data_IF_732305924927
#
_entry.id   IF_732305924927
#
_cell.length_a   1.000
_cell.length_b   1.000
_cell.length_c   1.000
_cell.angle_alpha   90.00
_cell.angle_beta   90.00
_cell.angle_gamma   90.00
#
_symmetry.space_group_name_H-M   'P 1'
#
loop_
_entity.id
_entity.type
_entity.pdbx_description
1 polymer ?
#
# COMPACT_ATOMS: atom_id res chain seq x y z
N UNK A 1 28.66 31.36 -21.15
CA UNK A 1 28.47 31.62 -19.97
C UNK A 1 28.99 30.97 -18.58
N UNK A 2 29.92 30.60 -18.24
CA UNK A 2 30.15 29.83 -17.46
C UNK A 2 29.87 30.43 -16.01
N UNK A 3 29.22 29.30 -15.28
CA UNK A 3 29.58 29.46 -13.48
C UNK A 3 29.23 28.10 -13.09
N UNK A 4 30.51 28.43 -11.95
CA UNK A 4 31.68 26.88 -11.52
C UNK A 4 31.47 27.23 -10.17
N UNK A 5 31.42 26.28 -9.10
CA UNK A 5 32.20 25.62 -8.05
C UNK A 5 30.63 26.17 -7.05
N UNK A 6 30.31 25.59 -5.86
CA UNK A 6 31.51 25.20 -4.56
C UNK A 6 30.90 23.77 -4.18
N UNK A 7 31.80 22.68 -3.86
CA UNK A 7 32.09 21.56 -2.94
C UNK A 7 32.18 22.16 -1.85
N UNK A 8 31.67 20.96 -0.08
CA UNK A 8 31.94 21.19 0.82
C UNK A 8 32.45 19.62 1.32
N UNK A 9 33.31 19.32 1.67
CA UNK A 9 34.21 17.58 2.24
C UNK A 9 34.44 17.88 3.50
N UNK A 10 34.11 17.43 4.23
CA UNK A 10 34.85 17.34 5.79
C UNK A 10 35.88 15.72 5.91
N UNK A 11 36.68 16.20 6.59
CA UNK A 11 37.78 14.65 6.77
C UNK A 11 37.35 14.18 7.76
N UNK A 12 37.93 12.95 7.42
CA UNK A 12 38.01 11.56 8.29
C UNK A 12 39.51 12.07 8.85
N UNK A 13 39.82 11.36 10.06
CA UNK A 13 41.38 10.89 11.06
C UNK A 13 40.94 9.67 11.49
N UNK A 14 41.83 8.94 11.27
CA UNK A 14 42.78 8.21 11.40
C UNK A 14 43.86 7.86 11.72
N UNK A 15 44.20 7.60 13.01
CA UNK A 15 46.06 7.36 13.50
C UNK A 15 46.50 6.43 13.90
N UNK A 16 47.46 5.36 13.48
CA UNK A 16 47.80 4.44 14.20
C UNK A 16 49.22 4.33 13.27
N UNK A 17 50.14 4.38 14.52
CA UNK A 17 51.84 4.13 14.05
C UNK A 17 53.34 4.66 14.84
N UNK A 18 53.39 3.76 15.16
CA UNK A 18 54.61 3.34 15.69
C UNK A 18 56.09 4.45 15.16
N UNK A 19 57.04 4.57 16.69
CA UNK A 19 58.16 4.24 16.78
C UNK A 19 59.47 4.87 15.90
N UNK A 20 60.19 5.69 16.63
CA UNK A 20 61.39 4.73 16.92
C UNK A 20 62.40 6.00 17.64
N UNK A 21 63.54 5.16 18.28
CA UNK A 21 64.70 5.97 18.84
C UNK A 21 65.96 7.20 18.00
N UNK A 22 65.86 7.89 19.17
CA UNK A 22 67.65 7.94 19.31
C UNK A 22 68.61 9.21 19.76
N UNK A 23 69.26 8.75 20.92
CA UNK A 23 70.30 9.56 21.22
C UNK A 23 70.67 10.95 21.57
N UNK A 24 71.39 11.90 22.02
CA UNK A 24 72.46 11.67 22.84
C UNK A 24 72.10 12.39 24.51
N UNK A 25 72.39 12.80 25.48
CA UNK A 25 73.34 13.11 26.63
C UNK A 25 73.80 14.63 26.91
N UNK A 26 73.90 14.68 27.95
CA UNK A 26 75.12 15.80 28.65
C UNK A 26 74.46 15.99 29.68
N UNK A 27 75.11 15.40 31.47
CA UNK A 27 75.50 16.49 31.98
C UNK A 27 74.78 17.29 33.21
N UNK A 28 74.64 16.69 34.69
CA UNK A 28 74.30 17.18 35.99
C UNK A 28 75.03 18.47 36.58
N UNK A 29 74.48 19.25 37.66
CA UNK A 29 75.32 18.83 38.45
C UNK A 29 74.32 18.48 39.67
N UNK A 30 74.26 17.43 40.79
CA UNK A 30 74.64 17.45 42.09
C UNK A 30 74.51 18.20 43.21
N UNK A 31 73.35 18.39 43.99
CA UNK A 31 73.39 17.42 45.23
C UNK A 31 72.88 18.79 46.48
N UNK A 32 71.57 18.71 47.22
CA UNK A 32 71.53 18.55 48.30
C UNK A 32 70.62 18.01 48.89
N UNK A 33 70.93 16.72 50.04
CA UNK A 33 69.79 16.27 51.06
C UNK A 33 69.40 16.36 51.82
N UNK A 34 68.37 17.04 52.06
CA UNK A 34 67.99 16.41 53.55
C UNK A 34 66.84 16.11 53.97
N UNK A 35 67.48 14.53 54.87
CA UNK A 35 66.42 13.89 55.89
C UNK A 35 65.98 14.83 56.97
N UNK A 36 64.85 14.30 57.41
CA UNK A 36 63.89 13.31 57.14
C UNK A 36 62.41 13.94 57.55
N UNK A 37 61.56 13.74 57.42
CA UNK A 37 60.06 13.26 57.86
C UNK A 37 59.24 12.29 57.18
N UNK A 38 58.86 10.88 57.78
CA UNK A 38 58.72 10.03 57.57
C UNK A 38 57.21 10.45 57.37
N UNK A 39 56.34 9.78 55.90
CA UNK A 39 54.91 10.23 55.66
C UNK A 39 54.04 9.59 57.19
N UNK A 40 53.12 10.43 57.51
CA UNK A 40 52.17 9.27 58.40
C UNK A 40 51.81 8.14 57.48
N UNK A 41 51.14 7.25 58.19
CA UNK A 41 50.48 6.25 57.41
C UNK A 41 49.36 6.45 57.38
N UNK A 42 48.72 6.56 55.70
CA UNK A 42 47.81 7.26 55.31
C UNK A 42 47.15 5.61 55.55
N UNK A 43 45.83 5.59 56.25
CA UNK A 43 44.65 4.21 56.52
C UNK A 43 44.23 4.12 55.04
N UNK A 44 44.59 2.37 55.48
CA UNK A 44 44.71 1.81 54.42
C UNK A 44 43.26 2.25 53.38
N UNK A 45 43.32 2.26 52.05
CA UNK A 45 42.63 2.63 51.20
C UNK A 45 41.91 1.67 50.41
N UNK A 46 40.17 2.20 51.19
CA UNK A 46 38.76 1.27 51.33
C UNK A 46 38.78 0.99 49.27
N UNK A 47 38.43 -0.25 49.31
CA UNK A 47 37.63 -0.26 47.29
C UNK A 47 36.77 1.01 47.25
N UNK A 48 37.02 1.34 46.24
CA UNK A 48 35.77 2.24 45.82
C UNK A 48 34.82 1.66 45.45
N UNK A 49 33.01 2.34 45.75
CA UNK A 49 31.82 2.50 45.82
C UNK A 49 31.42 3.17 44.61
N UNK A 50 30.59 2.80 44.16
CA UNK A 50 29.33 3.37 42.95
C UNK A 50 28.48 4.24 43.56
N UNK A 51 28.39 5.62 42.55
CA UNK A 51 27.45 6.55 43.40
C UNK A 51 25.98 5.86 43.23
N UNK A 52 25.02 6.02 44.56
CA UNK A 52 25.25 6.86 45.70
C UNK A 52 25.72 6.33 46.59
N UNK A 53 25.99 5.17 46.87
CA UNK A 53 26.91 4.38 48.02
C UNK A 53 28.09 5.26 48.26
N UNK A 54 29.07 5.64 47.93
CA UNK A 54 29.90 6.57 48.26
C UNK A 54 29.75 7.98 49.08
N UNK A 55 28.66 8.49 48.58
CA UNK A 55 27.82 9.85 49.33
C UNK A 55 27.52 9.03 50.71
N UNK A 56 27.33 8.15 50.63
CA UNK A 56 26.53 7.62 51.55
C UNK A 56 27.75 7.64 53.08
N UNK A 57 28.35 6.53 52.21
CA UNK A 57 29.90 6.41 53.05
C UNK A 57 30.49 7.61 53.65
N UNK A 58 30.38 8.47 52.53
CA UNK A 58 31.27 9.71 53.06
C UNK A 58 30.41 10.44 53.79
N UNK A 59 28.78 10.56 54.10
CA UNK A 59 28.65 11.31 55.24
C UNK A 59 28.13 10.27 56.10
N UNK A 60 29.03 8.79 56.70
CA UNK A 60 28.89 8.53 57.75
C UNK A 60 30.18 8.59 58.11
N UNK A 61 31.29 8.88 57.25
CA UNK A 61 32.62 8.92 57.92
C UNK A 61 32.80 10.56 58.15
N UNK A 62 32.04 11.29 57.47
CA UNK A 62 32.03 12.75 57.99
C UNK A 62 31.59 12.71 59.59
N UNK A 63 30.72 12.14 59.91
CA UNK A 63 29.88 11.88 61.25
C UNK A 63 28.87 12.41 61.83
N UNK A 64 28.00 12.35 60.18
CA UNK A 64 26.45 13.01 60.34
C UNK A 64 25.72 12.25 61.13
N UNK A 65 24.43 12.56 61.70
CA UNK A 65 23.82 11.88 62.79
C UNK A 65 22.95 10.88 61.98
N UNK A 66 22.36 9.86 62.01
CA UNK A 66 21.86 8.49 61.37
C UNK A 66 21.04 9.13 60.83
N UNK A 67 19.61 9.57 61.79
CA UNK A 67 18.69 10.19 60.89
C UNK A 67 18.57 11.34 59.73
N UNK A 68 19.52 11.82 59.72
CA UNK A 68 20.15 12.77 58.61
C UNK A 68 20.19 11.93 57.21
N UNK A 69 21.13 10.59 57.34
CA UNK A 69 21.53 9.74 56.18
C UNK A 69 20.36 8.45 55.97
N UNK A 70 19.58 8.61 56.94
CA UNK A 70 18.14 7.89 56.30
C UNK A 70 17.50 8.74 55.67
N UNK A 71 17.16 10.62 56.37
CA UNK A 71 16.33 10.81 55.71
C UNK A 71 16.80 11.32 54.39
N UNK A 72 18.06 11.28 53.93
CA UNK A 72 18.80 11.07 52.22
C UNK A 72 18.26 10.43 51.68
N UNK A 73 18.46 8.90 52.13
CA UNK A 73 18.02 7.99 51.53
C UNK A 73 16.18 7.66 50.69
N UNK A 74 15.65 8.56 52.17
CA UNK A 74 13.97 8.57 52.17
C UNK A 74 13.87 9.21 50.62
N UNK A 75 14.73 9.85 50.54
CA UNK A 75 14.44 11.47 49.33
C UNK A 75 15.17 10.43 48.29
N UNK A 76 15.84 10.13 48.44
CA UNK A 76 16.51 8.75 47.02
C UNK A 76 15.46 9.17 45.68
N UNK A 77 15.34 9.20 44.49
CA UNK A 77 14.55 8.79 43.34
C UNK A 77 15.06 7.85 42.92
N UNK A 78 16.51 7.81 42.57
CA UNK A 78 16.75 6.45 42.05
C UNK A 78 17.22 5.48 43.04
N UNK A 79 17.17 3.97 42.43
CA UNK A 79 17.74 2.61 43.14
C UNK A 79 19.59 2.77 43.22
N UNK A 80 19.49 2.38 44.54
CA UNK A 80 20.50 2.22 45.06
C UNK A 80 21.20 0.80 44.33
N UNK A 81 20.45 -0.56 44.03
CA UNK A 81 20.80 -1.65 43.85
C UNK A 81 22.19 -2.28 44.37
N UNK A 82 22.32 -2.39 45.81
CA UNK A 82 23.54 -2.60 46.72
C UNK A 82 23.85 -4.25 46.18
N UNK A 83 24.99 -4.14 46.12
CA UNK A 83 25.33 -5.90 45.54
C UNK A 83 25.91 -6.15 47.08
N UNK A 84 26.33 -7.74 47.36
CA UNK A 84 26.49 -8.56 48.39
C UNK A 84 27.93 -7.68 48.92
N UNK A 85 29.46 -7.70 47.74
CA UNK A 85 30.61 -7.41 48.03
C UNK A 85 30.92 -5.51 48.60
N UNK A 86 29.51 -4.99 48.17
CA UNK A 86 29.38 -3.14 48.34
C UNK A 86 29.02 -3.62 50.30
N UNK A 87 27.66 -4.22 50.55
CA UNK A 87 27.95 -4.37 52.01
C UNK A 87 28.42 -4.58 52.80
N UNK A 88 29.07 -5.48 52.51
CA UNK A 88 30.72 -6.14 53.07
C UNK A 88 31.85 -4.45 53.24
N UNK A 89 31.88 -4.24 52.03
CA UNK A 89 32.73 -2.56 52.26
C UNK A 89 32.00 -1.42 53.01
N UNK A 90 30.83 -1.48 52.80
CA UNK A 90 30.27 -0.35 53.63
C UNK A 90 29.72 -0.84 55.06
N UNK A 91 30.17 -1.92 55.65
CA UNK A 91 30.21 -2.59 57.09
C UNK A 91 31.57 -2.11 57.35
N UNK A 92 32.51 -2.47 56.27
CA UNK A 92 34.10 -1.99 56.91
C UNK A 92 34.47 -0.27 57.20
N UNK A 93 33.55 0.12 56.88
CA UNK A 93 33.38 1.91 56.97
C UNK A 93 32.45 2.37 57.57
N UNK A 94 32.09 1.45 58.71
CA UNK A 94 31.34 1.74 59.78
C UNK A 94 29.79 2.38 59.49
N UNK A 95 28.93 2.04 58.22
CA UNK A 95 27.89 2.17 58.27
C UNK A 95 27.56 1.39 58.59
N UNK A 96 26.17 1.99 59.96
CA UNK A 96 25.17 0.95 60.62
C UNK A 96 24.39 -0.28 59.88
N UNK A 97 24.07 -0.79 60.58
CA UNK A 97 22.94 -2.09 59.52
C UNK A 97 21.46 -1.41 59.89
N UNK A 98 21.61 -0.72 60.24
CA UNK A 98 20.05 0.56 60.09
C UNK A 98 20.03 1.37 58.85
N UNK A 99 21.23 2.02 58.31
CA UNK A 99 21.33 2.63 57.18
C UNK A 99 21.20 1.29 56.27
N UNK A 100 22.14 0.48 55.95
CA UNK A 100 21.73 -0.38 55.05
C UNK A 100 20.16 -1.18 54.95
N UNK A 101 20.03 -1.68 55.91
CA UNK A 101 18.16 -1.64 56.00
C UNK A 101 17.64 -0.80 55.28
N UNK A 102 17.43 0.42 55.54
CA UNK A 102 17.00 1.52 54.74
C UNK A 102 17.23 1.66 53.67
N UNK A 103 18.27 1.56 53.05
CA UNK A 103 18.81 1.55 51.42
C UNK A 103 17.71 0.38 50.85
N UNK A 104 18.06 -0.85 51.58
CA UNK A 104 17.06 -1.83 50.71
C UNK A 104 15.71 -2.24 50.93
N UNK A 105 15.14 -1.67 51.83
CA UNK A 105 13.93 -0.92 51.69
C UNK A 105 13.15 0.60 51.14
N UNK A 106 13.93 1.11 50.35
CA UNK A 106 14.22 2.00 49.86
C UNK A 106 13.94 1.71 48.61
N UNK A 107 14.99 0.69 48.25
CA UNK A 107 14.89 0.18 46.83
C UNK A 107 13.49 -0.95 46.84
N UNK A 108 13.21 -1.56 47.75
CA UNK A 108 12.19 -2.38 47.83
C UNK A 108 10.44 -1.20 46.90
N UNK A 109 10.85 -0.04 47.68
CA UNK A 109 9.49 1.04 47.75
C UNK A 109 9.50 1.21 46.06
N UNK A 110 10.96 1.80 45.34
CA UNK A 110 11.33 2.11 44.40
C UNK A 110 11.02 0.99 42.98
N UNK A 111 10.76 0.16 43.77
CA UNK A 111 10.65 -1.28 43.15
C UNK A 111 9.25 -1.42 42.85
N UNK A 112 8.53 -1.52 43.74
CA UNK A 112 6.53 -1.33 43.91
C UNK A 112 6.31 -0.50 43.20
N UNK A 113 6.79 0.28 43.32
CA UNK A 113 5.85 1.89 43.00
C UNK A 113 6.40 1.41 41.14
N UNK A 114 7.30 1.67 40.75
CA UNK A 114 7.81 1.09 39.32
C UNK A 114 7.10 0.43 38.72
N UNK A 115 6.80 -1.15 39.50
CA UNK A 115 5.88 -1.86 38.66
C UNK A 115 4.62 -1.41 39.09
N UNK A 116 4.13 -0.64 39.71
CA UNK A 116 2.62 -0.37 40.02
C UNK A 116 2.62 0.56 38.59
N UNK A 117 3.37 1.74 38.36
CA UNK A 117 2.91 2.82 36.94
C UNK A 117 3.19 1.93 35.78
N UNK A 118 4.03 0.75 35.90
CA UNK A 118 4.04 0.09 34.42
C UNK A 118 2.65 -0.79 34.11
N UNK A 119 2.31 -1.58 35.41
CA UNK A 119 1.13 -1.96 35.39
C UNK A 119 -0.58 -0.93 35.15
N UNK A 120 -0.39 0.48 35.71
CA UNK A 120 -1.72 1.19 35.18
C UNK A 120 -1.69 1.95 34.02
N UNK A 121 -0.14 1.79 33.62
CA UNK A 121 0.03 2.50 32.27
C UNK A 121 -0.11 1.23 31.02
N UNK A 122 -0.51 -0.33 31.38
CA UNK A 122 -0.55 -1.34 30.73
C UNK A 122 -2.45 -1.49 30.48
N UNK A 123 -3.13 -1.61 31.69
CA UNK A 123 -4.25 -1.41 31.88
C UNK A 123 -4.66 -0.27 31.15
N UNK A 124 -4.21 1.19 31.38
CA UNK A 124 -4.56 2.11 30.21
C UNK A 124 -4.97 1.97 28.79
N UNK A 125 -3.52 1.75 28.26
CA UNK A 125 -3.00 1.17 27.03
C UNK A 125 -4.29 0.15 26.51
N UNK A 126 -4.36 -1.39 26.79
CA UNK A 126 -5.23 -1.96 26.78
C UNK A 126 -6.54 -1.50 26.56
N UNK A 127 -7.20 -0.53 27.94
CA UNK A 127 -8.75 0.13 27.60
C UNK A 127 -8.23 1.05 26.09
N UNK A 128 -7.57 1.86 25.95
CA UNK A 128 -7.55 3.01 24.87
C UNK A 128 -7.64 1.85 24.06
N UNK A 129 -6.81 0.54 23.49
CA UNK A 129 -6.81 -0.26 22.18
C UNK A 129 -7.94 -1.09 22.33
N UNK A 130 -8.86 -1.12 22.99
CA UNK A 130 -10.43 -1.59 23.55
C UNK A 130 -11.42 -0.83 22.82
N UNK A 131 -11.38 0.31 23.33
CA UNK A 131 -12.09 1.35 22.35
C UNK A 131 -12.29 2.16 21.17
N UNK A 132 -10.71 2.11 20.77
CA UNK A 132 -10.35 2.27 19.56
C UNK A 132 -11.20 0.98 18.56
N UNK A 133 -10.78 -0.04 18.70
CA UNK A 133 -11.46 -1.55 18.28
C UNK A 133 -12.99 -1.90 17.99
N UNK A 134 -14.18 -1.06 19.45
CA UNK A 134 -15.31 -0.67 19.41
C UNK A 134 -15.49 0.10 18.80
N UNK A 135 -14.83 1.22 18.73
CA UNK A 135 -15.66 2.57 17.74
C UNK A 135 -15.25 1.66 16.62
N UNK A 136 -14.17 0.89 15.95
CA UNK A 136 -13.98 0.84 14.40
C UNK A 136 -15.17 -0.62 13.96
N UNK A 137 -15.13 -1.41 14.65
CA UNK A 137 -16.54 -2.24 14.45
C UNK A 137 -18.07 -1.76 14.36
N UNK A 138 -18.43 -0.73 15.82
CA UNK A 138 -19.48 0.31 15.14
C UNK A 138 -19.48 0.93 13.65
N UNK A 139 -18.37 1.43 13.42
CA UNK A 139 -18.43 2.12 11.50
C UNK A 139 -17.84 1.12 10.74
N UNK A 140 -17.66 0.07 11.37
CA UNK A 140 -17.76 -0.85 9.98
C UNK A 140 -19.22 -1.62 9.59
N UNK A 141 -19.96 -1.83 10.78
CA UNK A 141 -21.22 -2.13 10.77
C UNK A 141 -22.21 -1.25 10.02
N UNK A 142 -21.93 0.29 10.75
CA UNK A 142 -23.04 1.21 10.02
C UNK A 142 -22.57 1.49 8.58
N UNK A 143 -21.09 1.64 8.49
CA UNK A 143 -21.22 0.76 6.56
C UNK A 143 -21.21 -0.17 5.91
N UNK A 144 -21.54 -1.42 6.60
CA UNK A 144 -22.10 -2.70 5.72
C UNK A 144 -23.56 -2.33 5.84
N UNK A 145 -24.10 -1.62 6.70
CA UNK A 145 -25.14 -0.94 6.43
C UNK A 145 -25.76 -0.66 5.63
N UNK A 146 -25.01 0.70 5.36
CA UNK A 146 -25.24 1.78 4.43
C UNK A 146 -25.26 1.40 3.26
N UNK A 147 -23.76 0.25 2.85
CA UNK A 147 -23.88 -0.56 1.47
C UNK A 147 -25.14 -1.62 1.55
N UNK A 148 -25.42 -2.20 2.41
CA UNK A 148 -26.63 -3.49 2.33
C UNK A 148 -28.03 -2.83 1.58
N UNK A 149 -28.45 -1.56 2.35
CA UNK A 149 -29.58 -0.55 2.08
C UNK A 149 -29.37 0.43 0.49
N UNK A 150 -27.78 0.18 0.08
CA UNK A 150 -27.70 0.83 -0.97
C UNK A 150 -27.75 -0.33 -2.14
N UNK A 151 -27.21 -1.45 -1.93
CA UNK A 151 -27.76 -2.67 -2.81
C UNK A 151 -28.79 -2.92 -2.77
N UNK A 152 -30.05 -2.98 -1.85
CA UNK A 152 -31.53 -3.34 -1.99
C UNK A 152 -32.04 -2.19 -2.83
N UNK A 153 -31.30 -1.06 -2.72
CA UNK A 153 -32.02 0.38 -3.26
C UNK A 153 -31.85 -0.18 -5.03
N UNK A 154 -30.11 -0.63 -4.94
CA UNK A 154 -29.91 -0.30 -6.65
C UNK A 154 -31.04 -1.69 -7.51
N UNK A 155 -30.82 -2.79 -6.20
CA UNK A 155 -31.84 -3.69 -6.82
C UNK A 155 -32.99 -3.87 -7.18
N UNK A 156 -33.88 -2.99 -6.47
CA UNK A 156 -35.10 -2.56 -6.51
C UNK A 156 -35.56 -1.91 -7.58
N UNK A 157 -34.86 -0.45 -7.95
CA UNK A 157 -34.25 -0.02 -8.96
C UNK A 157 -34.17 -1.05 -10.33
N UNK A 158 -33.50 -1.70 -10.66
CA UNK A 158 -33.22 -2.55 -11.42
C UNK A 158 -34.58 -3.86 -12.07
N UNK A 159 -35.25 -3.98 -10.55
CA UNK A 159 -36.05 -4.78 -11.27
C UNK A 159 -37.38 -3.93 -11.68
N UNK A 160 -37.66 -2.87 -11.34
CA UNK A 160 -38.64 -1.82 -11.47
C UNK A 160 -38.43 -1.52 -13.14
N UNK A 161 -36.80 -1.05 -13.19
CA UNK A 161 -36.45 -0.93 -14.85
C UNK A 161 -36.75 -2.34 -15.66
N UNK A 162 -36.52 -3.46 -15.01
CA UNK A 162 -36.66 -4.54 -15.94
C UNK A 162 -38.39 -4.72 -16.39
N UNK A 163 -39.14 -4.77 -15.51
CA UNK A 163 -40.48 -4.91 -15.31
C UNK A 163 -41.13 -3.49 -16.22
N UNK A 164 -40.77 -1.74 -16.33
CA UNK A 164 -41.22 -1.31 -16.88
C UNK A 164 -40.74 -1.63 -18.37
N UNK A 165 -39.35 -2.29 -18.94
CA UNK A 165 -38.83 -2.77 -20.06
C UNK A 165 -40.11 -3.91 -20.07
N UNK A 166 -40.23 -4.72 -19.70
CA UNK A 166 -40.98 -6.11 -20.18
C UNK A 166 -42.39 -5.30 -20.11
N UNK A 167 -42.97 -4.36 -19.58
CA UNK A 167 -44.17 -3.25 -20.10
C UNK A 167 -44.40 -2.89 -21.01
N UNK A 168 -42.93 -2.42 -21.73
CA UNK A 168 -42.62 -1.27 -22.79
C UNK A 168 -41.85 -2.40 -24.12
N UNK A 169 -42.06 -3.52 -23.79
CA UNK A 169 -41.58 -4.47 -24.80
C UNK A 169 -42.81 -4.08 -25.63
N UNK A 170 -42.23 -3.36 -27.42
CA UNK A 170 -43.53 -3.94 -28.24
C UNK A 170 -43.63 -5.00 -28.67
N UNK A 171 -45.37 -5.86 -28.43
CA UNK A 171 -45.36 -6.75 -28.80
C UNK A 171 -44.60 -7.04 -30.24
N UNK A 172 -44.23 -8.47 -29.62
CA UNK A 172 -43.80 -8.84 -31.43
C UNK A 172 -44.28 -8.96 -32.45
N UNK A 173 -43.24 -7.52 -33.10
CA UNK A 173 -43.84 -7.15 -34.64
C UNK A 173 -42.52 -7.98 -34.68
N UNK A 174 -41.74 -9.40 -35.63
CA UNK A 174 -40.46 -9.48 -36.35
C UNK A 174 -40.29 -8.03 -36.68
N UNK A 175 -39.00 -7.64 -35.93
CA UNK A 175 -38.24 -6.27 -37.27
C UNK A 175 -38.06 -6.72 -38.26
N UNK A 176 -37.79 -6.62 -39.33
CA UNK A 176 -37.23 -6.38 -40.86
C UNK A 176 -35.74 -7.34 -40.77
N UNK A 177 -35.79 -8.09 -41.16
CA UNK A 177 -34.46 -9.07 -41.11
C UNK A 177 -33.41 -8.13 -41.57
N UNK A 178 -32.93 -7.07 -40.97
CA UNK A 178 -31.85 -6.43 -41.54
C UNK A 178 -30.03 -7.75 -40.98
N UNK A 179 -29.85 -7.99 -43.05
CA UNK A 179 -28.84 -9.07 -42.68
C UNK A 179 -27.32 -8.26 -42.23
N UNK A 180 -27.55 -8.06 -41.06
CA UNK A 180 -26.13 -8.06 -40.45
C UNK A 180 -25.31 -9.13 -40.52
N UNK A 181 -23.75 -8.57 -40.52
CA UNK A 181 -22.35 -9.51 -40.37
C UNK A 181 -22.77 -10.26 -39.38
N UNK A 182 -22.27 -11.41 -39.51
CA UNK A 182 -21.83 -12.66 -38.39
C UNK A 182 -21.11 -11.95 -37.28
N UNK A 183 -20.34 -11.06 -36.76
CA UNK A 183 -19.75 -10.38 -35.95
C UNK A 183 -20.59 -9.23 -35.05
N UNK A 184 -22.14 -8.66 -36.05
CA UNK A 184 -22.92 -7.78 -35.72
C UNK A 184 -24.34 -8.30 -34.80
N UNK A 185 -24.53 -9.69 -35.38
CA UNK A 185 -25.70 -10.35 -35.27
C UNK A 185 -26.13 -11.05 -33.39
N UNK A 186 -24.85 -11.27 -32.56
CA UNK A 186 -24.92 -11.80 -31.61
C UNK A 186 -24.97 -11.00 -30.53
N UNK A 187 -24.50 -9.41 -30.93
CA UNK A 187 -24.65 -7.90 -30.43
C UNK A 187 -25.87 -7.34 -30.31
N UNK A 188 -26.53 -6.72 -31.70
CA UNK A 188 -27.24 -6.08 -31.92
C UNK A 188 -28.41 -6.22 -31.35
N UNK A 189 -29.46 -7.10 -31.02
CA UNK A 189 -30.81 -6.89 -30.22
C UNK A 189 -30.12 -6.68 -28.91
N UNK A 190 -29.20 -6.76 -28.03
CA UNK A 190 -28.97 -6.59 -26.74
C UNK A 190 -28.39 -4.83 -26.96
N UNK A 191 -27.63 -4.71 -27.69
CA UNK A 191 -27.00 -3.42 -27.62
C UNK A 191 -27.81 -2.04 -27.99
N UNK A 192 -28.88 -2.24 -28.98
CA UNK A 192 -29.77 -1.38 -29.86
C UNK A 192 -30.35 -0.48 -28.61
N UNK A 193 -31.17 -0.94 -27.48
CA UNK A 193 -31.90 0.15 -26.47
C UNK A 193 -30.52 0.87 -25.78
N UNK A 194 -29.41 0.52 -25.78
CA UNK A 194 -28.37 1.60 -24.87
C UNK A 194 -27.56 2.15 -25.89
N UNK A 195 -27.55 2.29 -27.20
CA UNK A 195 -26.61 2.78 -28.15
C UNK A 195 -27.17 2.98 -29.57
N UNK A 196 -26.38 3.40 -30.59
CA UNK A 196 -26.75 3.42 -31.81
C UNK A 196 -25.79 2.69 -32.52
N UNK A 197 -26.45 1.93 -33.65
CA UNK A 197 -25.25 1.55 -34.54
C UNK A 197 -25.53 2.08 -35.69
N UNK A 198 -23.97 2.91 -36.07
CA UNK A 198 -23.88 3.37 -37.73
C UNK A 198 -22.91 2.08 -38.42
N UNK A 199 -22.59 3.00 -39.62
CA UNK A 199 -21.99 2.45 -40.81
C UNK A 199 -20.62 2.97 -41.08
N UNK A 200 -19.73 2.54 -40.83
CA UNK A 200 -18.44 3.09 -40.82
C UNK A 200 -17.90 2.98 -42.12
N UNK A 201 -17.42 3.22 -43.13
CA UNK A 201 -17.04 2.83 -44.35
C UNK A 201 -15.87 2.21 -44.42
N UNK A 202 -14.79 1.93 -43.41
CA UNK A 202 -13.17 0.98 -43.63
C UNK A 202 -13.83 0.31 -42.19
N UNK A 203 -14.59 0.40 -41.53
CA UNK A 203 -14.83 -0.84 -40.03
C UNK A 203 -16.29 -1.15 -40.15
N UNK A 204 -16.83 -1.18 -41.05
CA UNK A 204 -18.01 -1.75 -41.27
C UNK A 204 -19.48 -0.96 -39.80
N UNK A 205 -19.98 -2.11 -39.04
CA UNK A 205 -20.64 -1.62 -38.19
C UNK A 205 -20.26 -1.29 -36.59
N UNK A 206 -20.25 0.19 -36.75
CA UNK A 206 -19.81 0.38 -35.58
C UNK A 206 -20.74 0.70 -34.31
N UNK A 207 -20.74 0.23 -33.27
CA UNK A 207 -21.75 1.32 -32.05
C UNK A 207 -21.11 2.41 -30.98
N UNK A 208 -22.36 3.17 -30.99
CA UNK A 208 -21.88 4.13 -29.67
C UNK A 208 -23.15 4.40 -28.34
N UNK A 209 -22.37 4.44 -27.27
CA UNK A 209 -23.13 4.12 -25.98
C UNK A 209 -23.74 5.35 -26.47
N UNK A 210 -25.05 5.67 -25.40
CA UNK A 210 -25.99 6.88 -24.94
C UNK A 210 -25.61 7.56 -24.06
N UNK A 211 -24.31 6.82 -23.32
CA UNK A 211 -23.89 7.44 -22.25
C UNK A 211 -22.89 8.99 -22.34
N UNK A 212 -22.41 8.27 -23.76
CA UNK A 212 -21.66 9.69 -24.17
C UNK A 212 -22.13 11.08 -24.60
N UNK A 213 -23.75 10.62 -25.25
CA UNK A 213 -24.45 12.20 -24.59
C UNK A 213 -24.90 12.77 -22.97
N UNK A 214 -24.46 11.77 -22.10
CA UNK A 214 -24.52 12.34 -20.61
C UNK A 214 -23.47 12.38 -20.30
N UNK A 215 -21.89 12.18 -20.35
CA UNK A 215 -20.90 12.43 -19.66
C UNK A 215 -20.11 12.45 -20.80
N UNK A 216 -19.27 13.89 -20.39
CA UNK A 216 -18.60 14.59 -21.16
C UNK A 216 -17.01 13.52 -21.78
N UNK A 217 -16.82 13.05 -20.45
CA UNK A 217 -15.48 12.44 -20.12
C UNK A 217 -15.55 11.20 -20.70
N UNK A 218 -16.31 10.58 -20.91
CA UNK A 218 -16.67 8.87 -20.42
C UNK A 218 -15.92 8.53 -21.31
N UNK A 219 -15.35 7.12 -20.89
CA UNK A 219 -14.48 6.46 -21.14
C UNK A 219 -14.31 4.61 -20.76
N UNK A 220 -14.24 4.15 -22.28
CA UNK A 220 -14.37 2.64 -21.61
C UNK A 220 -12.85 1.72 -20.53
N UNK A 221 -13.50 1.40 -19.83
CA UNK A 221 -12.56 0.51 -19.03
C UNK A 221 -12.05 1.75 -17.97
N UNK A 222 -13.28 2.86 -17.38
CA UNK A 222 -12.71 4.04 -16.43
C UNK A 222 -13.88 4.00 -15.60
N UNK A 223 -15.60 4.62 -16.49
CA UNK A 223 -16.32 4.25 -15.68
C UNK A 223 -17.45 3.19 -15.57
N UNK A 224 -18.04 3.30 -14.32
CA UNK A 224 -18.92 1.98 -13.79
C UNK A 224 -18.15 0.88 -13.67
N UNK A 225 -17.10 0.27 -13.00
CA UNK A 225 -16.98 -0.68 -13.17
C UNK A 225 -15.58 -0.47 -12.48
N UNK A 226 -14.75 -1.85 -12.38
CA UNK A 226 -13.36 -2.31 -11.78
C UNK A 226 -12.58 -3.36 -12.14
N UNK A 227 -11.57 -3.43 -11.93
CA UNK A 227 -10.53 -4.21 -12.28
C UNK A 227 -10.77 -5.67 -11.37
N UNK A 228 -10.74 -6.57 -12.29
CA UNK A 228 -10.74 -8.14 -10.87
C UNK A 228 -9.57 -8.90 -11.49
N UNK A 229 -8.62 -9.75 -10.42
CA UNK A 229 -8.18 -10.47 -10.53
C UNK A 229 -8.53 -12.12 -11.13
N UNK A 230 -8.50 -12.68 -11.96
CA UNK A 230 -8.75 -13.77 -12.94
C UNK A 230 -7.93 -15.22 -13.12
N UNK A 231 -8.15 -15.80 -13.82
CA UNK A 231 -7.52 -16.94 -14.14
C UNK A 231 -6.86 -16.35 -15.43
N UNK A 232 -7.80 -16.07 -16.12
CA UNK A 232 -7.61 -15.02 -17.19
C UNK A 232 -6.72 -13.41 -17.39
N UNK A 233 -6.28 -13.23 -16.05
CA UNK A 233 -5.79 -11.89 -15.99
C UNK A 233 -6.55 -11.03 -15.26
N UNK A 234 -6.24 -9.90 -15.59
CA UNK A 234 -6.79 -8.48 -15.51
C UNK A 234 -8.27 -8.53 -16.26
N UNK A 235 -9.68 -8.55 -15.31
CA UNK A 235 -10.70 -8.93 -15.83
C UNK A 235 -10.95 -7.13 -15.87
N UNK A 236 -11.92 -6.38 -16.76
CA UNK A 236 -12.54 -5.78 -16.45
C UNK A 236 -14.73 -5.81 -16.02
N UNK A 237 -15.02 -5.73 -14.82
CA UNK A 237 -15.73 -5.68 -14.66
C UNK A 237 -16.82 -4.49 -14.24
N UNK A 238 -17.39 -4.58 -15.54
CA UNK A 238 -18.62 -3.52 -16.02
C UNK A 238 -19.62 -3.50 -15.07
N UNK A 239 -20.25 -2.42 -14.70
CA UNK A 239 -21.78 -2.31 -13.75
C UNK A 239 -22.82 -1.92 -15.07
N UNK A 240 -22.36 -1.58 -16.12
CA UNK A 240 -23.36 -1.17 -17.61
C UNK A 240 -23.95 -2.74 -17.56
N UNK A 241 -25.50 -2.38 -18.41
CA UNK A 241 -26.15 -3.63 -18.82
C UNK A 241 -25.12 -4.03 -20.18
N UNK A 242 -24.94 -3.53 -20.72
CA UNK A 242 -23.77 -3.90 -22.15
C UNK A 242 -22.38 -4.16 -21.87
N UNK A 243 -21.91 -4.09 -20.71
CA UNK A 243 -20.63 -3.96 -20.67
C UNK A 243 -20.15 -5.65 -20.80
N UNK A 244 -20.78 -6.91 -20.64
CA UNK A 244 -20.30 -8.31 -21.12
C UNK A 244 -19.64 -8.08 -22.49
N UNK A 245 -20.61 -7.93 -23.23
CA UNK A 245 -20.24 -7.33 -24.90
C UNK A 245 -19.33 -6.53 -25.10
N UNK A 246 -19.06 -5.68 -25.10
CA UNK A 246 -18.44 -4.50 -25.19
C UNK A 246 -17.28 -4.32 -24.70
N UNK A 247 -16.83 -4.87 -23.40
CA UNK A 247 -15.83 -5.11 -23.05
C UNK A 247 -15.04 -6.53 -23.07
N UNK A 248 -15.44 -7.00 -23.74
CA UNK A 248 -14.74 -8.67 -24.28
C UNK A 248 -14.99 -9.04 -25.52
N UNK A 249 -15.72 -8.34 -26.20
CA UNK A 249 -15.85 -8.75 -27.44
C UNK A 249 -15.99 -8.17 -28.59
N UNK A 250 -14.91 -7.44 -28.57
CA UNK A 250 -14.33 -6.21 -29.53
C UNK A 250 -13.34 -5.69 -28.78
N UNK A 251 -13.34 -4.11 -30.26
CA UNK A 251 -12.69 -3.04 -29.94
C UNK A 251 -12.68 -1.57 -29.85
N UNK A 252 -11.86 -0.73 -29.01
CA UNK A 252 -12.76 0.60 -28.94
C UNK A 252 -11.71 1.46 -29.59
N UNK A 253 -12.67 2.08 -30.87
CA UNK A 253 -11.65 3.30 -30.92
C UNK A 253 -12.29 4.73 -30.70
N UNK A 254 -11.35 5.83 -30.94
CA UNK A 254 -11.66 7.24 -30.62
C UNK A 254 -11.64 8.18 -31.60
N UNK A 255 -12.90 8.38 -32.18
CA UNK A 255 -12.68 9.36 -33.51
C UNK A 255 -13.08 10.99 -32.50
N UNK A 256 -12.43 12.20 -33.23
CA UNK A 256 -12.32 13.39 -32.94
C UNK A 256 -13.82 14.15 -33.14
N UNK A 257 -14.71 13.70 -33.93
CA UNK A 257 -15.75 13.70 -34.03
C UNK A 257 -17.12 12.69 -33.34
N UNK A 258 -16.58 11.94 -33.89
CA UNK A 258 -17.82 10.50 -33.69
C UNK A 258 -17.43 10.60 -31.51
N UNK A 259 -15.91 10.95 -31.25
CA UNK A 259 -15.74 10.33 -30.01
C UNK A 259 -15.64 8.86 -29.75
N UNK A 260 -15.90 8.03 -28.57
CA UNK A 260 -15.25 6.54 -28.53
C UNK A 260 -16.54 5.65 -29.18
N UNK A 261 -16.24 5.11 -29.87
CA UNK A 261 -16.68 4.20 -30.63
C UNK A 261 -16.62 2.62 -30.82
N UNK A 262 -17.25 1.58 -30.79
CA UNK A 262 -16.97 -0.03 -30.81
C UNK A 262 -16.78 -0.63 -31.78
N UNK A 263 -16.21 -1.30 -32.01
CA UNK A 263 -16.39 -2.05 -33.07
C UNK A 263 -16.54 -3.70 -32.98
N UNK A 264 -17.03 -4.62 -33.11
CA UNK A 264 -17.83 -6.01 -33.02
C UNK A 264 -16.84 -6.77 -33.29
N UNK A 265 -16.39 -7.84 -32.32
CA UNK A 265 -15.59 -9.15 -32.47
C UNK A 265 -16.62 -10.18 -31.99
N UNK A 266 -16.39 -11.78 -32.63
CA UNK A 266 -16.41 -12.56 -31.83
C UNK A 266 -15.74 -13.29 -30.96
N UNK A 267 -14.29 -12.78 -30.84
CA UNK A 267 -13.50 -13.39 -29.84
C UNK A 267 -13.59 -12.45 -29.18
N UNK A 268 -13.55 -13.36 -27.74
CA UNK A 268 -13.25 -13.31 -26.24
C UNK A 268 -12.00 -13.01 -25.38
N UNK A 269 -11.94 -12.12 -24.67
CA UNK A 269 -11.16 -12.09 -23.91
C UNK A 269 -11.65 -11.45 -22.63
N UNK A 270 -10.52 -11.33 -21.08
CA UNK A 270 -10.81 -10.59 -20.09
C UNK A 270 -10.32 -9.14 -20.43
N UNK A 271 -10.17 -8.77 -20.74
CA UNK A 271 -10.07 -7.16 -21.71
C UNK A 271 -9.15 -7.06 -22.70
N UNK A 272 -9.49 -6.39 -23.63
CA UNK A 272 -9.11 -5.51 -24.64
C UNK A 272 -8.48 -4.14 -24.16
N UNK A 273 -7.04 -4.20 -23.46
CA UNK A 273 -6.59 -3.23 -23.38
C UNK A 273 -5.00 -3.38 -23.39
N UNK A 274 -4.11 -2.04 -23.49
CA UNK A 274 -2.77 -2.27 -23.50
C UNK A 274 -2.63 -1.69 -22.34
N UNK A 275 -1.38 -2.20 -21.13
CA UNK A 275 -1.47 -1.77 -20.06
C UNK A 275 0.18 -0.87 -20.33
N UNK A 276 -0.16 0.19 -19.82
CA UNK A 276 1.62 0.77 -19.54
C UNK A 276 1.75 1.15 -17.78
N UNK A 277 2.65 1.49 -17.49
CA UNK A 277 3.21 2.02 -15.94
C UNK A 277 4.62 2.81 -15.89
N UNK A 278 4.74 3.34 -14.98
CA UNK A 278 5.88 4.01 -14.51
C UNK A 278 6.24 3.43 -12.92
N UNK A 279 7.15 4.08 -12.15
CA UNK A 279 7.52 3.84 -10.75
C UNK A 279 5.92 3.73 -10.27
N UNK A 280 5.24 4.71 -9.68
CA UNK A 280 4.13 5.11 -9.37
C UNK A 280 2.49 5.07 -9.77
N UNK A 281 2.57 5.18 -10.45
CA UNK A 281 1.26 4.89 -11.68
C UNK A 281 1.18 4.17 -12.35
N UNK A 282 -0.01 3.26 -12.70
CA UNK A 282 -0.77 2.45 -13.78
C UNK A 282 -1.39 3.17 -14.86
N UNK A 283 -1.11 2.75 -15.76
CA UNK A 283 -2.61 2.77 -17.08
C UNK A 283 -2.59 2.01 -18.31
N UNK A 284 -3.79 2.19 -18.87
CA UNK A 284 -4.17 1.37 -19.26
C UNK A 284 -5.43 2.61 -20.40
N UNK A 285 -5.21 1.97 -21.67
CA UNK A 285 -5.80 1.92 -22.65
C UNK A 285 -6.74 1.06 -23.88
N UNK A 286 -7.45 0.95 -24.32
CA UNK A 286 -8.51 -0.35 -25.26
C UNK A 286 -7.69 -0.12 -26.16
N UNK A 287 -7.42 -1.55 -26.80
CA UNK A 287 -6.70 -1.85 -27.53
C UNK A 287 -7.85 -2.00 -29.04
N UNK A 288 -7.12 -0.59 -30.18
CA UNK A 288 -8.18 -0.15 -31.16
C UNK A 288 -8.32 -1.15 -32.33
N UNK A 289 -9.23 -0.43 -32.79
CA UNK A 289 -9.78 -1.84 -34.13
C UNK A 289 -8.32 -2.20 -34.75
N UNK A 290 -8.27 -3.56 -35.38
CA UNK A 290 -7.02 -3.70 -36.07
C UNK A 290 -6.29 -4.90 -35.03
N UNK A 291 -6.73 -4.30 -33.85
CA UNK A 291 -5.56 -5.06 -32.18
C UNK A 291 -5.96 -6.54 -32.16
N UNK A 292 -5.55 -7.70 -32.33
CA UNK A 292 -6.08 -9.32 -31.77
C UNK A 292 -5.23 -9.81 -31.23
N UNK A 293 -5.75 -10.65 -30.54
CA UNK A 293 -4.59 -11.43 -29.24
C UNK A 293 -4.51 -12.70 -30.39
N UNK A 294 -3.91 -13.53 -30.98
CA UNK A 294 -3.50 -14.62 -31.63
C UNK A 294 -2.40 -14.97 -30.87
N UNK A 295 -2.13 -16.60 -31.84
CA UNK A 295 -1.19 -17.66 -30.55
C UNK A 295 0.03 -17.37 -30.71
N UNK A 296 0.51 -16.53 -32.04
CA UNK A 296 1.89 -16.02 -31.87
C UNK A 296 1.90 -14.51 -31.22
N UNK A 297 1.35 -13.98 -29.99
CA UNK A 297 1.26 -13.41 -29.58
C UNK A 297 0.13 -11.85 -29.93
N UNK A 298 0.65 -10.71 -29.40
CA UNK A 298 -0.43 -9.70 -30.11
C UNK A 298 -0.24 -9.10 -31.78
N UNK A 299 -1.09 -9.02 -32.06
CA UNK A 299 -1.28 -8.66 -33.46
C UNK A 299 -2.01 -6.67 -33.82
N UNK A 300 -1.33 -6.24 -34.83
CA UNK A 300 -1.97 -5.17 -35.08
C UNK A 300 -2.13 -5.10 -37.07
N UNK A 301 -3.27 -5.03 -37.42
CA UNK A 301 -3.62 -4.81 -38.52
C UNK A 301 -3.27 -5.96 -39.68
N UNK A 302 -3.05 -7.08 -38.73
CA UNK A 302 -2.49 -8.74 -39.63
C UNK A 302 -1.13 -8.89 -39.22
N UNK A 303 -0.29 -7.62 -38.46
CA UNK A 303 1.12 -7.84 -38.82
C UNK A 303 1.08 -8.31 -37.05
N UNK A 304 2.10 -9.22 -36.80
CA UNK A 304 3.02 -9.37 -35.18
C UNK A 304 3.78 -8.02 -34.56
N UNK A 305 2.95 -7.91 -33.27
CA UNK A 305 3.89 -6.34 -32.88
C UNK A 305 4.41 -7.05 -31.34
N UNK A 306 5.54 -6.23 -31.04
CA UNK A 306 6.50 -6.48 -30.05
C UNK A 306 5.71 -6.08 -28.55
N UNK A 307 6.45 -6.62 -27.42
CA UNK A 307 5.89 -6.33 -26.61
C UNK A 307 5.77 -5.10 -26.02
N UNK A 308 6.27 -4.28 -26.68
CA UNK A 308 6.39 -2.58 -26.23
C UNK A 308 5.42 -1.71 -27.44
N UNK A 309 4.25 -2.76 -28.28
CA UNK A 309 4.18 -1.80 -29.04
C UNK A 309 3.11 -0.46 -28.63
N UNK A 310 3.15 0.43 -29.18
CA UNK A 310 2.00 1.30 -28.45
C UNK A 310 1.05 1.48 -29.05
N UNK A 311 0.70 1.13 -30.39
CA UNK A 311 -0.49 1.48 -30.87
C UNK A 311 -1.08 2.64 -31.55
N UNK A 312 0.36 3.40 -31.73
CA UNK A 312 -0.24 4.96 -31.98
C UNK A 312 -1.07 5.45 -30.72
N UNK A 313 -1.12 5.00 -29.89
CA UNK A 313 -2.07 5.60 -28.51
C UNK A 313 -1.29 7.13 -27.63
N UNK A 314 -1.72 8.19 -28.17
CA UNK A 314 -1.60 9.40 -26.92
C UNK A 314 -2.12 9.30 -25.72
N UNK A 315 -1.58 9.86 -25.17
CA UNK A 315 -1.84 10.42 -23.94
C UNK A 315 -3.78 10.43 -23.51
N UNK A 316 -4.34 10.93 -24.68
CA UNK A 316 -6.13 11.05 -24.98
C UNK A 316 -6.63 9.58 -24.99
N UNK A 317 -5.65 8.65 -24.61
CA UNK A 317 -6.25 7.53 -24.78
C UNK A 317 -6.20 6.33 -23.23
N UNK A 318 -5.72 7.03 -22.62
CA UNK A 318 -4.92 6.53 -21.54
C UNK A 318 -5.54 6.90 -20.46
N UNK A 319 -6.15 5.86 -19.48
CA UNK A 319 -6.63 6.41 -18.28
C UNK A 319 -5.65 5.62 -17.26
N UNK A 320 -5.01 7.06 -16.24
CA UNK A 320 -4.19 6.48 -15.53
C UNK A 320 -4.66 6.71 -13.73
N UNK A 321 -3.96 6.10 -13.09
CA UNK A 321 -4.23 5.99 -11.89
C UNK A 321 -2.27 5.88 -11.04
N UNK A 322 -2.86 6.22 -9.55
CA UNK A 322 -1.58 5.73 -8.98
C UNK A 322 -2.09 4.49 -8.22
N UNK A 323 -0.75 3.12 -8.30
CA UNK A 323 -1.17 1.96 -7.77
C UNK A 323 -2.00 1.65 -6.93
N UNK A 324 -1.66 2.54 -5.64
CA UNK A 324 -2.79 2.20 -4.47
C UNK A 324 -4.46 2.42 -4.86
N UNK A 325 -4.33 3.05 -5.68
CA UNK A 325 -6.07 3.00 -6.26
C UNK A 325 -6.50 2.13 -7.32
N UNK A 326 -5.96 1.40 -7.85
CA UNK A 326 -6.05 0.87 -9.38
C UNK A 326 -7.61 -0.49 -8.55
N UNK A 327 -7.53 -0.78 -7.56
CA UNK A 327 -8.81 -1.63 -7.34
C UNK A 327 -9.86 -0.79 -6.51
N UNK A 328 -9.65 0.28 -6.54
CA UNK A 328 -10.64 1.38 -5.77
C UNK A 328 -12.13 0.92 -6.36
N UNK A 329 -12.93 0.57 -5.48
CA UNK A 329 -14.70 0.67 -6.05
C UNK A 329 -15.07 1.88 -6.98
N UNK A 330 -14.94 2.76 -6.39
CA UNK A 330 -14.86 4.03 -7.52
C UNK A 330 -13.93 4.38 -7.79
N UNK A 331 -13.08 3.62 -9.27
CA UNK A 331 -11.97 4.14 -9.54
C UNK A 331 -12.27 5.39 -10.82
N UNK A 332 -12.76 5.34 -11.66
CA UNK A 332 -13.29 6.71 -12.21
C UNK A 332 -12.49 8.26 -11.37
N UNK A 333 -13.35 7.66 -10.34
CA UNK A 333 -13.00 9.29 -8.97
C UNK A 333 -11.14 9.30 -9.32
N UNK A 334 -10.43 8.33 -9.07
CA UNK A 334 -8.84 8.67 -8.78
C UNK A 334 -7.97 8.36 -10.33
N UNK A 335 -9.07 8.50 -11.67
CA UNK A 335 -8.33 8.60 -12.90
C UNK A 335 -7.43 10.40 -12.62
N UNK A 336 -6.46 9.70 -13.51
CA UNK A 336 -5.41 11.50 -13.20
C UNK A 336 -5.87 12.32 -14.82
N UNK A 337 -5.97 13.22 -14.23
CA UNK A 337 -6.54 14.18 -15.21
C UNK A 337 -5.26 14.92 -16.31
N UNK A 338 -5.52 14.77 -17.63
CA UNK A 338 -4.70 14.72 -18.33
C UNK A 338 -3.31 15.58 -18.60
N UNK A 339 -3.23 16.93 -17.80
CA UNK A 339 -2.10 17.80 -17.37
C UNK A 339 -1.61 17.13 -16.24
N UNK A 340 -1.68 16.19 -15.40
CA UNK A 340 -1.43 15.54 -14.38
C UNK A 340 -0.45 14.60 -14.81
N UNK A 341 -0.73 13.70 -15.64
CA UNK A 341 0.00 12.19 -16.54
C UNK A 341 0.91 13.32 -17.62
N UNK A 342 0.62 14.03 -18.19
CA UNK A 342 1.96 14.57 -19.41
C UNK A 342 2.73 14.86 -18.82
N UNK A 343 3.37 14.68 -17.18
CA UNK A 343 4.73 15.40 -17.16
C UNK A 343 5.56 14.08 -17.13
N UNK A 344 5.01 12.24 -16.94
CA UNK A 344 5.94 11.11 -16.70
C UNK A 344 5.10 10.93 -18.09
N UNK A 345 3.90 10.99 -18.87
CA UNK A 345 3.62 9.72 -19.97
C UNK A 345 4.53 9.47 -20.75
N UNK A 346 6.17 10.05 -21.25
CA UNK A 346 6.92 9.97 -22.23
C UNK A 346 8.01 8.43 -21.25
N UNK A 347 7.88 8.91 -19.74
CA UNK A 347 8.52 8.07 -18.75
C UNK A 347 8.07 6.55 -18.45
N UNK A 348 7.11 6.06 -19.25
CA UNK A 348 6.17 5.55 -18.93
C UNK A 348 6.32 3.73 -19.85
N UNK A 349 6.26 2.47 -19.45
CA UNK A 349 6.43 1.72 -20.48
C UNK A 349 5.32 1.29 -20.83
N UNK A 350 4.82 1.00 -22.23
CA UNK A 350 4.10 -0.47 -22.37
C UNK A 350 4.21 -1.68 -22.08
N UNK A 351 2.90 -2.18 -21.64
CA UNK A 351 3.21 -3.77 -21.37
C UNK A 351 1.79 -4.39 -21.96
N UNK A 352 2.40 -5.42 -23.03
CA UNK A 352 1.57 -6.39 -24.15
C UNK A 352 2.00 -7.73 -23.95
N UNK A 353 1.93 -8.14 -22.70
CA UNK A 353 2.29 -9.30 -21.75
C UNK A 353 1.09 -10.62 -22.31
N UNK A 354 0.26 -10.70 -23.36
CA UNK A 354 -0.77 -11.94 -23.70
C UNK A 354 -0.28 -12.87 -23.85
N UNK A 355 -0.83 -14.12 -23.53
CA UNK A 355 -0.97 -15.35 -23.50
C UNK A 355 -2.25 -16.00 -24.15
N UNK A 356 -2.36 -16.19 -25.44
CA UNK A 356 -3.44 -17.30 -26.29
C UNK A 356 -2.79 -18.51 -26.72
N UNK A 357 -3.26 -19.66 -25.85
CA UNK A 357 -3.60 -21.00 -25.79
C UNK A 357 -4.32 -21.56 -27.21
N UNK A 358 -5.26 -20.76 -27.55
CA UNK A 358 -6.00 -21.13 -28.21
C UNK A 358 -7.33 -21.60 -27.80
N UNK A 359 -7.31 -22.28 -26.46
CA UNK A 359 -8.45 -22.40 -25.82
C UNK A 359 -8.82 -21.35 -24.66
N UNK A 360 -8.17 -20.38 -24.36
CA UNK A 360 -7.87 -19.29 -23.55
C UNK A 360 -7.40 -18.05 -23.82
N UNK A 361 -7.41 -17.19 -23.51
CA UNK A 361 -6.88 -15.91 -23.82
C UNK A 361 -6.93 -15.03 -22.24
N UNK A 362 -5.47 -14.77 -22.25
CA UNK A 362 -5.03 -14.03 -20.59
C UNK A 362 -4.49 -12.70 -20.83
N UNK A 363 -4.93 -11.96 -20.57
CA UNK A 363 -3.68 -10.54 -20.44
C UNK A 363 -3.50 -10.72 -18.35
N UNK A 364 -2.33 -10.82 -18.63
CA UNK A 364 -1.58 -10.69 -17.27
C UNK A 364 -1.66 -9.23 -16.77
N UNK A 365 -0.86 -8.23 -17.83
CA UNK A 365 -0.74 -6.97 -17.57
C UNK A 365 -0.02 -6.43 -16.69
N UNK A 366 0.02 -5.81 -15.61
CA UNK A 366 0.56 -5.38 -14.67
C UNK A 366 1.10 -6.82 -13.63
N UNK A 367 1.94 -6.56 -12.54
CA UNK A 367 2.01 -7.33 -11.43
C UNK A 367 1.08 -7.17 -10.26
N UNK A 368 0.59 -7.98 -9.43
CA UNK A 368 0.12 -7.53 -8.31
C UNK A 368 0.84 -7.40 -7.18
N UNK A 369 1.97 -7.90 -7.36
CA UNK A 369 3.24 -7.98 -6.15
C UNK A 369 3.48 -6.12 -6.13
N UNK A 370 3.50 -6.13 -7.51
CA UNK A 370 4.12 -3.97 -7.59
C UNK A 370 2.90 -3.60 -7.02
N UNK A 371 1.48 -3.95 -6.90
CA UNK A 371 0.20 -3.05 -6.23
C UNK A 371 0.14 -3.10 -4.82
N UNK A 372 0.60 -4.56 -4.20
CA UNK A 372 0.81 -4.84 -2.97
C UNK A 372 1.80 -4.37 -2.53
N UNK A 373 3.20 -3.97 -3.33
CA UNK A 373 4.24 -3.10 -2.72
C UNK A 373 3.76 -1.57 -2.24
N UNK A 374 3.11 -1.12 -3.19
CA UNK A 374 2.71 0.54 -3.54
C UNK A 374 1.23 0.72 -2.42
N UNK A 375 0.76 -0.39 -2.36
CA UNK A 375 -0.70 -0.39 -1.28
C UNK A 375 -0.55 -0.27 0.19
N UNK A 376 -0.75 0.54 0.63
CA UNK A 376 -0.48 0.27 2.36
C UNK A 376 -1.71 -0.25 3.13
N UNK A 377 -2.07 -1.29 2.32
CA UNK A 377 -3.43 -1.70 3.38
C UNK A 377 -3.22 -3.44 2.64
N UNK A 378 -3.29 -4.49 3.07
CA UNK A 378 -2.89 -5.69 2.33
C UNK A 378 -4.32 -5.75 1.54
N UNK A 379 -3.76 -6.08 0.30
CA UNK A 379 -4.58 -6.80 -0.73
C UNK A 379 -4.97 -7.89 -0.79
N UNK A 380 -5.82 -9.00 -0.69
CA UNK A 380 -6.38 -9.63 -0.59
C UNK A 380 -7.14 -10.38 -2.27
N UNK A 381 -6.70 -10.25 -3.09
CA UNK A 381 -7.37 -10.98 -4.61
C UNK A 381 -7.70 -12.01 -4.42
N UNK A 382 -9.14 -12.82 -4.48
CA UNK A 382 -9.24 -14.04 -4.84
C UNK A 382 -8.88 -14.22 -6.39
N UNK A 383 -9.13 -15.32 -6.65
CA UNK A 383 -8.55 -15.51 -8.58
C UNK A 383 -10.09 -15.69 -8.83
N UNK A 384 -10.84 -15.13 -9.55
CA UNK A 384 -12.43 -15.61 -9.64
C UNK A 384 -11.95 -16.36 -11.10
N UNK A 385 -12.83 -17.42 -11.56
CA UNK A 385 -12.89 -18.20 -12.96
C UNK A 385 -14.00 -17.72 -13.64
N UNK A 386 -13.33 -17.07 -15.10
CA UNK A 386 -14.19 -16.59 -15.96
C UNK A 386 -14.57 -17.42 -16.94
N UNK A 387 -15.84 -17.56 -17.17
CA UNK A 387 -16.20 -18.17 -18.48
C UNK A 387 -16.69 -17.08 -19.47
N UNK A 388 -16.35 -17.47 -21.24
CA UNK A 388 -16.97 -16.70 -21.62
C UNK A 388 -18.89 -16.58 -21.68
N UNK A 389 -19.43 -14.96 -22.18
CA UNK A 389 -20.35 -15.31 -22.09
C UNK A 389 -21.69 -14.50 -23.49
N UNK A 390 -22.48 -15.01 -23.73
CA UNK A 390 -22.60 -14.36 -25.27
C UNK A 390 -24.05 -13.65 -25.19
N UNK A 391 -24.74 -13.75 -23.64
CA UNK A 391 -25.93 -12.64 -23.42
C UNK A 391 -26.03 -12.06 -22.46
N UNK A 392 -26.60 -11.04 -21.98
CA UNK A 392 -27.22 -10.13 -20.81
C UNK A 392 -27.55 -11.32 -19.51
N UNK A 393 -28.27 -12.20 -20.18
CA UNK A 393 -29.13 -13.27 -19.10
C UNK A 393 -27.97 -14.33 -18.60
N UNK A 394 -26.70 -14.33 -19.60
CA UNK A 394 -25.83 -15.16 -19.08
C UNK A 394 -24.72 -14.49 -18.08
N UNK A 395 -24.39 -13.52 -19.01
CA UNK A 395 -23.69 -12.42 -17.86
C UNK A 395 -24.31 -11.77 -16.39
N UNK A 396 -25.58 -12.19 -16.33
CA UNK A 396 -26.20 -11.77 -14.86
C UNK A 396 -26.13 -12.68 -14.38
N UNK A 397 -26.16 -14.52 -14.62
CA UNK A 397 -25.90 -15.37 -13.85
C UNK A 397 -24.66 -15.67 -13.42
N UNK A 398 -23.58 -15.21 -14.52
CA UNK A 398 -22.18 -15.09 -14.33
C UNK A 398 -21.77 -14.30 -12.86
N UNK A 399 -22.22 -13.37 -12.96
CA UNK A 399 -22.19 -12.23 -11.84
C UNK A 399 -22.37 -12.76 -10.83
N UNK A 400 -23.50 -14.08 -10.39
CA UNK A 400 -24.07 -14.70 -8.77
C UNK A 400 -23.44 -16.25 -8.95
N UNK A 401 -22.72 -16.69 -10.07
CA UNK A 401 -21.90 -17.77 -9.86
C UNK A 401 -20.65 -17.34 -9.41
N UNK A 402 -20.26 -16.19 -9.45
CA UNK A 402 -18.96 -15.64 -8.94
C UNK A 402 -19.09 -15.71 -7.26
N UNK A 403 -19.87 -15.58 -6.82
CA UNK A 403 -20.46 -15.77 -5.26
C UNK A 403 -21.04 -17.19 -4.50
N UNK A 404 -20.82 -18.54 -4.71
CA UNK A 404 -20.62 -19.05 -3.72
C UNK A 404 -19.66 -18.56 -2.03
N UNK A 405 -20.70 -18.20 -1.67
CA UNK A 405 -19.95 -16.97 -0.48
C UNK A 405 -19.27 -18.25 0.65
N UNK A 406 -17.62 -18.13 -0.13
CA UNK A 406 -17.19 -18.43 1.22
C UNK A 406 -17.02 -16.47 1.91
N UNK A 407 -17.50 -16.74 2.89
CA UNK A 407 -17.07 -15.42 4.22
C UNK A 407 -15.71 -15.73 3.81
N UNK A 408 -15.21 -14.29 3.80
CA UNK A 408 -13.93 -13.35 3.99
C UNK A 408 -13.81 -12.68 4.97
N UNK A 409 -13.90 -12.46 6.06
CA UNK A 409 -13.67 -11.39 7.26
C UNK A 409 -13.31 -11.94 8.47
N UNK A 410 -12.18 -11.68 8.77
CA UNK A 410 -12.35 -10.02 8.88
C UNK A 410 -10.54 -9.50 7.83
#
# INVERSE_FOLDING_TARGET
MNFRRIFLVLPVLVMAGCADRSETNVSAPETNQVHAAAPAEQPASRPPLREPLEAIVAMTESGLAQGVIESHIALATNRFNILTEEILVMKEAGVSQAIIFAILQRDTQLRSRSNQVTRQQAVANAEARARIRAQSRELALTRALLTAQSNQFAAELAEQRARTALQNQPRNRPAPAVNLPPQVQPFHTALNPHGSWLQHATLGWIWQPNVLAQIRDWRPYAHNGRWLSTDQGWYWHSDEPWGWAVFHYGRWGHDLKLGWYWVPDTTWGPSWVTFRSEARHLGWAPLPPGANFTRAGLSFRGQLVGLNYAFGLGLAHYSFVPYRRVFHPQLFGHILAPNLVRPFFQRTTVINNVINTGNSISNPGFSIQRVRQLSLQPITLGVIRISPVNSFRQFGLSRQEGGAHRRLSP
#
